data_IF_410400457333
#
_entry.id   IF_410400457333
#
_cell.length_a   1.000
_cell.length_b   1.000
_cell.length_c   1.000
_cell.angle_alpha   90.00
_cell.angle_beta   90.00
_cell.angle_gamma   90.00
#
_symmetry.space_group_name_H-M   'P 1'
#
loop_
_entity.id
_entity.type
_entity.pdbx_description
1 polymer ?
#
# COMPACT_ATOMS: atom_id res chain seq x y z
N UNK A 1 -6.96 -16.30 17.69
CA UNK A 1 -6.70 -16.46 15.42
C UNK A 1 -6.67 -15.09 15.01
N UNK A 2 -7.29 -14.23 15.46
CA UNK A 2 -7.00 -12.96 14.76
C UNK A 2 -5.88 -12.17 14.62
N UNK A 3 -4.83 -12.50 15.58
CA UNK A 3 -3.13 -11.89 15.84
C UNK A 3 -2.58 -12.69 14.97
N UNK A 4 -2.81 -14.14 14.96
CA UNK A 4 -1.91 -15.02 14.26
C UNK A 4 -2.23 -14.62 12.62
N UNK A 5 -3.18 -14.23 11.61
CA UNK A 5 -3.65 -13.80 10.55
C UNK A 5 -2.66 -12.46 10.43
N UNK A 6 -2.98 -11.51 11.36
CA UNK A 6 -2.60 -10.42 11.07
C UNK A 6 -0.70 -9.94 11.27
N UNK A 7 -0.17 -11.21 12.11
CA UNK A 7 1.23 -11.30 12.34
C UNK A 7 1.82 -12.40 11.31
N UNK A 8 0.98 -13.24 10.32
CA UNK A 8 1.63 -13.62 9.11
C UNK A 8 1.94 -12.42 8.28
N UNK A 9 0.53 -11.78 8.18
CA UNK A 9 0.51 -10.55 6.73
C UNK A 9 1.56 -9.89 7.06
N UNK A 10 2.03 -9.25 8.61
CA UNK A 10 3.14 -8.02 8.78
C UNK A 10 4.28 -9.17 8.39
N UNK A 11 4.63 -10.23 8.76
CA UNK A 11 5.81 -11.05 8.17
C UNK A 11 6.01 -11.35 6.98
N UNK A 12 5.06 -11.82 6.11
CA UNK A 12 5.13 -11.23 4.82
C UNK A 12 5.52 -9.90 4.18
N UNK A 13 4.80 -8.98 4.71
CA UNK A 13 5.45 -7.37 4.70
C UNK A 13 6.77 -7.25 4.45
N UNK A 14 7.27 -7.82 5.71
CA UNK A 14 8.65 -7.41 6.11
C UNK A 14 9.51 -8.41 5.45
N UNK A 15 9.28 -9.53 5.02
CA UNK A 15 9.99 -10.49 4.08
C UNK A 15 9.87 -10.54 2.90
N UNK A 16 8.94 -9.42 2.45
CA UNK A 16 8.22 -9.25 1.04
C UNK A 16 8.11 -10.84 0.41
N UNK A 17 7.26 -11.60 1.19
CA UNK A 17 6.92 -12.98 0.77
C UNK A 17 5.58 -12.93 -0.01
N UNK A 18 5.22 -12.75 -0.77
CA UNK A 18 4.08 -12.58 -1.70
C UNK A 18 3.20 -13.94 -1.25
N UNK A 19 3.68 -15.29 -1.68
CA UNK A 19 2.55 -16.15 -1.33
C UNK A 19 2.26 -16.48 0.23
N UNK A 20 3.31 -15.96 1.23
CA UNK A 20 2.96 -16.16 2.67
C UNK A 20 1.83 -14.94 2.73
N UNK A 21 1.72 -14.13 2.11
CA UNK A 21 0.69 -12.60 2.52
C UNK A 21 -0.10 -13.39 1.62
N UNK A 22 -0.45 -13.57 0.61
CA UNK A 22 -2.08 -14.32 -0.03
C UNK A 22 -1.95 -15.18 0.27
N UNK A 23 -1.37 -16.38 1.87
CA UNK A 23 -2.15 -16.94 2.16
C UNK A 23 -2.93 -16.80 3.78
N UNK A 24 -3.07 -15.08 3.85
CA UNK A 24 -3.85 -14.38 4.99
C UNK A 24 -4.96 -14.21 4.71
N UNK A 25 -5.19 -14.31 3.10
CA UNK A 25 -6.35 -13.59 2.43
C UNK A 25 -7.78 -14.61 2.59
N UNK A 26 -8.71 -14.00 2.34
CA UNK A 26 -10.22 -14.81 2.03
C UNK A 26 -9.84 -15.12 0.26
N UNK A 27 -10.74 -15.60 -0.24
CA UNK A 27 -10.69 -16.27 -1.52
C UNK A 27 -11.06 -15.14 -2.41
N UNK A 28 -12.26 -14.28 -1.64
CA UNK A 28 -12.96 -12.68 -2.49
C UNK A 28 -12.58 -12.03 -1.67
N UNK A 29 -11.21 -11.76 -1.09
CA UNK A 29 -11.29 -10.79 -0.34
C UNK A 29 -10.82 -9.34 -0.94
N UNK A 30 -11.34 -8.29 -0.32
CA UNK A 30 -11.30 -6.95 -1.20
C UNK A 30 -10.09 -5.93 -0.08
N UNK A 31 -9.96 -5.33 -1.31
CA UNK A 31 -8.94 -4.16 -0.89
C UNK A 31 -9.53 -2.80 -1.62
N UNK A 32 -9.70 -1.87 -0.80
CA UNK A 32 -9.58 -0.20 -0.89
C UNK A 32 -8.35 0.28 -1.28
N UNK A 33 -8.06 0.56 -2.28
CA UNK A 33 -6.86 1.50 -2.27
C UNK A 33 -6.61 3.34 -1.54
N UNK A 34 -5.46 4.11 -1.58
CA UNK A 34 -5.41 4.98 -0.76
C UNK A 34 -5.62 6.05 -1.73
N UNK A 35 -5.31 5.64 -3.23
CA UNK A 35 -5.40 5.90 -4.13
C UNK A 35 -6.85 6.54 -5.15
N UNK A 36 -8.03 5.55 -4.91
CA UNK A 36 -8.99 5.97 -5.95
C UNK A 36 -10.22 5.02 -4.85
N UNK A 37 -11.41 5.51 -4.99
CA UNK A 37 -12.59 5.57 -4.27
C UNK A 37 -13.61 4.52 -5.23
N UNK A 38 -12.94 4.93 -7.03
CA UNK A 38 -13.64 3.66 -7.86
C UNK A 38 -12.91 2.85 -8.15
N UNK A 39 -11.71 2.33 -7.69
CA UNK A 39 -11.14 1.25 -7.84
C UNK A 39 -11.45 0.11 -6.60
N UNK A 40 -11.44 -1.18 -6.65
CA UNK A 40 -11.56 -2.04 -5.96
C UNK A 40 -10.88 -3.28 -6.24
N UNK A 41 -9.89 -3.86 -5.65
CA UNK A 41 -9.38 -5.22 -6.07
C UNK A 41 -9.92 -5.84 -5.10
N UNK A 42 -10.29 -7.75 -6.06
CA UNK A 42 -11.38 -7.87 -5.65
C UNK A 42 -10.57 -9.29 -5.97
N UNK A 43 -10.51 -10.50 -4.91
CA UNK A 43 -10.20 -12.11 -5.11
C UNK A 43 -8.65 -11.98 -5.33
N UNK A 44 -8.43 -13.21 -4.61
CA UNK A 44 -6.48 -13.35 -4.43
C UNK A 44 -6.18 -12.85 -5.96
N UNK A 45 -6.76 -13.53 -6.87
CA UNK A 45 -6.13 -13.16 -8.42
C UNK A 45 -5.59 -11.55 -8.48
N UNK A 46 -7.02 -10.80 -8.32
CA UNK A 46 -6.61 -9.54 -8.29
C UNK A 46 -5.61 -8.70 -6.99
N UNK A 47 -5.43 -9.27 -6.42
CA UNK A 47 -4.49 -9.03 -4.98
C UNK A 47 -3.23 -9.16 -5.52
N UNK A 48 -3.18 -10.58 -6.28
CA UNK A 48 -1.68 -11.05 -6.13
C UNK A 48 -0.85 -10.32 -7.39
N UNK A 49 -1.77 -10.05 -8.66
CA UNK A 49 -1.12 -8.89 -9.35
C UNK A 49 -0.98 -7.91 -8.85
N UNK A 50 -1.64 -7.09 -8.21
CA UNK A 50 -1.44 -5.93 -6.98
C UNK A 50 -0.01 -5.73 -6.30
N UNK A 51 -0.12 -7.26 -5.57
CA UNK A 51 0.86 -7.23 -4.56
C UNK A 51 2.25 -7.37 -5.49
N UNK A 52 2.55 -8.29 -6.05
CA UNK A 52 3.21 -8.35 -7.22
C UNK A 52 3.64 -7.02 -7.75
N UNK A 53 2.96 -6.54 -8.09
CA UNK A 53 3.65 -5.11 -8.14
C UNK A 53 3.90 -4.05 -7.49
N UNK A 54 3.00 -3.77 -6.42
CA UNK A 54 3.39 -2.95 -4.93
C UNK A 54 4.39 -3.50 -4.18
N UNK A 55 5.06 -4.65 -3.85
CA UNK A 55 6.11 -5.49 -2.61
C UNK A 55 7.10 -5.01 -3.10
N UNK A 56 7.97 -5.04 -4.93
CA UNK A 56 8.82 -5.02 -5.23
C UNK A 56 8.92 -3.31 -5.23
N UNK A 57 8.24 -2.43 -5.12
CA UNK A 57 8.61 -0.94 -4.69
C UNK A 57 8.91 -0.29 -3.76
N UNK A 58 8.49 -1.26 -2.78
CA UNK A 58 8.88 -0.50 -1.16
C UNK A 58 10.21 -1.21 -0.59
N UNK A 59 10.67 -0.94 0.33
CA UNK A 59 12.06 -1.26 1.24
C UNK A 59 11.60 -1.27 2.47
N UNK A 60 12.14 -1.49 3.77
CA UNK A 60 12.78 -1.60 4.72
C UNK A 60 11.33 -1.60 5.45
N UNK A 61 10.27 -1.92 5.24
CA UNK A 61 9.14 -2.50 5.90
C UNK A 61 9.16 -2.58 7.01
N UNK A 62 8.61 -1.44 7.83
CA UNK A 62 8.50 -2.08 9.70
C UNK A 62 7.33 -1.92 10.00
N UNK A 63 6.48 -3.08 10.47
CA UNK A 63 5.68 -2.37 11.30
C UNK A 63 5.61 -2.48 12.56
N UNK A 64 5.20 -1.59 13.11
CA UNK A 64 4.79 -0.62 14.61
C UNK A 64 3.84 -0.93 15.43
N UNK A 65 2.99 -1.08 14.87
CA UNK A 65 1.61 -1.46 15.69
C UNK A 65 0.64 -2.29 14.65
N UNK A 66 -0.10 -2.65 15.55
CA UNK A 66 -1.18 -3.52 15.76
C UNK A 66 -2.10 -3.70 16.73
N UNK A 67 -3.34 -3.13 16.18
CA UNK A 67 -4.47 -3.13 17.72
C UNK A 67 -5.80 -3.03 17.03
N UNK A 68 -6.75 -3.47 18.04
CA UNK A 68 -7.84 -3.66 17.94
C UNK A 68 -8.79 -4.85 18.31
N UNK A 69 -9.51 -5.31 17.90
CA UNK A 69 -10.21 -6.97 18.40
C UNK A 69 -9.87 -8.05 17.67
N UNK A 70 -10.92 -8.94 17.30
CA UNK A 70 -10.68 -10.54 17.13
C UNK A 70 -11.28 -10.16 15.53
N UNK A 71 -11.75 -9.04 15.21
CA UNK A 71 -12.18 -9.39 13.85
C UNK A 71 -12.12 -8.32 13.21
N UNK A 72 -11.23 -6.70 13.59
CA UNK A 72 -11.16 -5.67 13.05
C UNK A 72 -9.62 -5.34 13.59
N UNK A 73 -8.86 -5.28 12.87
CA UNK A 73 -7.60 -4.54 13.50
C UNK A 73 -7.01 -3.89 12.40
N UNK A 74 -6.18 -2.65 13.06
CA UNK A 74 -5.08 -1.52 12.05
C UNK A 74 -3.80 -2.03 12.73
N UNK A 75 -3.58 -2.09 11.41
CA UNK A 75 -1.71 -2.11 11.21
C UNK A 75 -0.91 -1.03 10.62
N UNK A 76 -0.08 -0.83 11.51
CA UNK A 76 1.06 0.24 10.70
C UNK A 76 2.42 0.14 10.61
N UNK A 77 2.42 0.55 9.45
CA UNK A 77 3.75 0.20 9.00
C UNK A 77 4.92 1.80 8.62
N UNK A 78 5.92 1.59 8.91
CA UNK A 78 7.09 2.41 8.13
C UNK A 78 7.21 1.86 6.97
N UNK A 79 8.17 2.40 5.19
CA UNK A 79 8.53 1.77 4.47
C UNK A 79 9.40 3.14 3.47
N UNK A 80 9.84 2.48 3.07
CA UNK A 80 10.46 3.15 1.73
C UNK A 80 10.03 3.20 0.15
N UNK A 81 10.19 4.33 -0.42
CA UNK A 81 9.31 4.38 -1.64
C UNK A 81 10.98 4.96 -2.23
N UNK A 82 11.91 4.27 -2.71
CA UNK A 82 13.48 4.86 -3.37
C UNK A 82 13.92 5.64 -2.06
N UNK A 83 14.19 6.85 -2.46
CA UNK A 83 14.55 7.76 -1.32
C UNK A 83 13.71 8.58 -0.07
N UNK A 84 12.44 8.22 -0.45
CA UNK A 84 11.33 8.89 0.38
C UNK A 84 10.65 7.81 1.45
N UNK A 85 10.81 8.54 2.73
CA UNK A 85 9.99 7.27 3.57
C UNK A 85 8.15 8.20 3.58
N UNK A 86 7.32 6.48 3.75
CA UNK A 86 6.10 6.85 4.01
C UNK A 86 5.80 5.80 5.32
N UNK A 87 4.46 6.46 5.36
CA UNK A 87 3.89 5.47 6.97
C UNK A 87 2.68 4.65 6.07
N UNK A 88 2.24 4.16 6.32
CA UNK A 88 1.01 3.39 5.60
C UNK A 88 0.59 2.65 6.97
N UNK A 89 -0.94 3.06 7.07
CA UNK A 89 -2.04 2.07 8.02
C UNK A 89 -3.07 1.42 6.94
N UNK A 90 -3.28 -0.20 7.47
CA UNK A 90 -3.97 -0.64 6.92
C UNK A 90 -4.91 -1.24 8.18
N UNK A 91 -6.54 -1.10 7.88
CA UNK A 91 -7.59 -1.24 8.36
C UNK A 91 -8.35 -2.63 7.91
N UNK A 92 -7.55 -3.90 8.88
CA UNK A 92 -8.01 -5.48 8.35
C UNK A 92 -9.29 -5.90 8.82
N UNK A 93 -10.03 -6.29 7.61
CA UNK A 93 -11.74 -7.32 8.48
C UNK A 93 -11.12 -8.81 8.15
N UNK A 94 -11.46 -9.36 9.46
CA UNK A 94 -11.77 -11.28 9.15
C UNK A 94 -13.08 -11.47 8.77
N UNK A 95 -12.81 -12.35 8.57
CA UNK A 95 -14.03 -13.06 8.32
C UNK A 95 -14.08 -14.20 9.68
N UNK A 96 -15.04 -15.71 9.21
CA UNK A 96 -15.69 -16.41 10.36
C UNK A 96 -14.34 -17.13 10.42
N UNK A 97 -13.48 -17.39 9.22
CA UNK A 97 -12.51 -18.51 9.43
C UNK A 97 -11.05 -17.31 9.97
N UNK A 98 -11.35 -16.58 10.18
CA UNK A 98 -10.23 -15.68 10.61
C UNK A 98 -9.15 -15.18 9.39
N UNK A 99 -9.50 -15.14 8.42
CA UNK A 99 -8.62 -14.31 7.05
C UNK A 99 -9.14 -13.07 6.59
N UNK A 100 -8.34 -12.54 6.04
CA UNK A 100 -8.80 -11.47 5.63
C UNK A 100 -9.44 -10.83 4.46
N UNK A 101 -10.74 -10.89 4.61
CA UNK A 101 -11.97 -10.40 3.78
C UNK A 101 -11.58 -9.08 3.14
N UNK A 102 -11.50 -7.72 4.04
CA UNK A 102 -10.81 -6.94 3.99
C UNK A 102 -10.11 -6.07 4.44
N UNK A 103 -9.52 -5.13 3.20
CA UNK A 103 -7.90 -4.38 3.45
C UNK A 103 -8.66 -2.84 2.99
N UNK A 104 -8.25 -2.24 3.78
CA UNK A 104 -8.69 -0.34 3.47
C UNK A 104 -7.31 0.14 3.98
N UNK A 105 -6.35 1.11 3.02
CA UNK A 105 -5.06 1.38 2.61
C UNK A 105 -5.53 3.30 3.13
N UNK A 106 -4.46 3.41 4.01
CA UNK A 106 -3.92 5.03 4.04
C UNK A 106 -2.65 5.24 4.38
N UNK A 107 -1.94 5.92 3.53
CA UNK A 107 -0.70 6.08 3.49
C UNK A 107 -0.49 8.18 3.57
N UNK A 108 0.78 8.51 4.39
CA UNK A 108 1.33 9.70 4.97
C UNK A 108 2.73 9.47 4.50
N UNK A 109 3.39 10.71 4.12
CA UNK A 109 3.06 11.99 3.61
C UNK A 109 2.76 12.00 2.16
N UNK A 110 2.03 13.50 2.39
CA UNK A 110 1.17 13.35 0.62
C UNK A 110 2.10 13.38 -0.09
N UNK A 111 3.41 13.43 -0.29
CA UNK A 111 4.74 13.46 -1.26
C UNK A 111 4.66 12.19 -1.81
N UNK A 112 4.89 11.10 -0.81
CA UNK A 112 5.42 9.88 -0.88
C UNK A 112 4.04 9.24 -1.60
N UNK A 113 2.96 9.30 -1.24
CA UNK A 113 1.53 9.09 -1.37
C UNK A 113 1.46 9.36 -3.14
N UNK A 114 1.81 10.95 -3.16
CA UNK A 114 1.96 11.27 -5.02
C UNK A 114 2.98 10.16 -5.66
N UNK A 115 4.02 10.06 -4.91
CA UNK A 115 5.45 9.42 -5.44
C UNK A 115 4.80 7.59 -5.47
N UNK A 116 4.22 7.60 -4.83
CA UNK A 116 3.58 5.98 -4.86
C UNK A 116 2.42 5.78 -6.03
N UNK A 117 1.81 6.58 -6.15
CA UNK A 117 0.86 7.12 -7.51
C UNK A 117 1.49 6.89 -8.86
N UNK A 118 2.79 7.44 -8.90
CA UNK A 118 3.48 7.45 -10.33
C UNK A 118 4.67 6.18 -10.34
N UNK A 119 4.29 5.47 -9.19
CA UNK A 119 5.23 4.20 -9.31
C UNK A 119 4.24 2.92 -9.63
N UNK A 120 3.63 2.84 -8.99
CA UNK A 120 2.29 1.61 -9.24
C UNK A 120 1.60 1.42 -10.54
N UNK A 121 1.19 2.91 -11.14
CA UNK A 121 0.60 2.60 -12.60
C UNK A 121 1.47 1.96 -13.50
N UNK A 122 3.13 3.01 -13.83
CA UNK A 122 3.93 1.82 -14.57
C UNK A 122 3.75 0.13 -14.00
N UNK A 123 3.93 -0.09 -12.89
CA UNK A 123 3.97 -1.48 -12.75
C UNK A 123 2.77 -2.38 -12.84
N UNK A 124 2.03 -1.53 -12.44
CA UNK A 124 0.39 -2.49 -12.76
C UNK A 124 0.41 -2.39 -14.48
N UNK A 125 0.74 -1.34 -15.20
CA UNK A 125 0.76 -1.47 -16.27
C UNK A 125 1.35 -2.76 -17.35
N UNK A 126 2.62 -3.11 -16.79
CA UNK A 126 3.86 -3.66 -17.25
C UNK A 126 3.47 -5.20 -16.64
N UNK A 127 2.38 -5.65 -15.62
CA UNK A 127 1.61 -6.81 -15.04
C UNK A 127 0.75 -7.30 -15.99
N UNK A 128 -0.22 -6.24 -16.87
CA UNK A 128 -1.06 -6.10 -18.09
C UNK A 128 -0.38 -5.99 -19.22
N UNK A 129 1.21 -6.14 -19.56
CA UNK A 129 1.57 -6.44 -20.73
C UNK A 129 1.29 -5.09 -21.57
N UNK A 130 0.66 -3.86 -20.99
CA UNK A 130 0.47 -2.06 -21.16
C UNK A 130 1.77 -1.26 -20.99
N UNK A 131 2.67 -1.02 -21.09
CA UNK A 131 4.29 -0.90 -20.53
C UNK A 131 3.75 0.51 -21.43
N UNK A 132 3.35 1.00 -23.02
CA UNK A 132 3.32 2.28 -22.83
C UNK A 132 2.27 3.00 -22.68
N UNK A 133 1.32 2.27 -21.70
CA UNK A 133 0.45 3.28 -20.67
C UNK A 133 0.84 3.49 -19.83
N UNK A 134 1.83 2.29 -19.11
CA UNK A 134 2.72 2.58 -17.89
C UNK A 134 3.38 4.00 -17.86
N UNK A 135 3.83 4.27 -19.28
CA UNK A 135 4.86 5.26 -19.14
C UNK A 135 4.17 6.98 -19.33
N UNK A 136 2.88 6.48 -19.67
CA UNK A 136 1.94 7.52 -19.85
C UNK A 136 1.47 8.04 -18.65
N UNK A 137 0.99 7.37 -17.70
CA UNK A 137 0.73 7.24 -16.46
C UNK A 137 2.07 7.61 -15.33
N UNK A 138 3.40 7.61 -15.96
CA UNK A 138 4.13 7.39 -14.57
C UNK A 138 4.22 9.41 -14.79
N UNK A 139 4.37 9.96 -16.66
CA UNK A 139 4.64 11.48 -16.65
C UNK A 139 3.54 11.98 -16.08
N UNK A 140 2.23 11.54 -17.07
CA UNK A 140 1.38 12.56 -16.08
C UNK A 140 1.15 12.85 -14.38
N UNK A 141 1.76 12.00 -13.87
CA UNK A 141 1.75 12.03 -12.11
C UNK A 141 2.96 13.21 -11.85
N UNK A 142 4.04 13.18 -12.62
CA UNK A 142 4.89 13.81 -12.17
C UNK A 142 4.77 15.47 -11.65
N UNK A 143 4.10 16.47 -12.53
CA UNK A 143 3.94 17.69 -11.59
C UNK A 143 3.33 17.46 -10.34
N UNK A 144 2.12 16.49 -10.12
CA UNK A 144 1.52 16.37 -8.51
C UNK A 144 2.94 15.40 -7.70
N UNK A 145 3.81 14.85 -8.02
CA UNK A 145 5.24 14.34 -7.32
C UNK A 145 5.48 16.13 -6.37
N UNK A 146 6.31 16.93 -7.90
CA UNK A 146 6.79 18.00 -7.97
C UNK A 146 5.85 19.09 -6.82
N UNK A 147 5.12 19.47 -7.00
CA UNK A 147 4.31 20.10 -6.57
C UNK A 147 4.22 19.69 -4.75
N UNK A 148 3.77 18.56 -4.47
CA UNK A 148 3.44 17.84 -3.01
C UNK A 148 5.08 17.62 -2.56
N UNK A 149 6.25 17.55 -3.10
CA UNK A 149 7.08 17.87 -2.72
C UNK A 149 7.90 18.93 -2.19
N UNK A 150 7.82 19.79 -2.81
CA UNK A 150 8.17 21.07 -2.71
C UNK A 150 7.37 22.04 -1.55
N UNK A 151 6.00 21.49 -1.78
CA UNK A 151 5.09 22.10 -0.64
C UNK A 151 5.18 21.89 0.85
N UNK A 152 6.09 20.09 0.65
CA UNK A 152 6.11 19.64 2.08
C UNK A 152 7.47 19.86 2.53
N UNK A 153 8.79 20.41 1.44
CA UNK A 153 9.84 20.87 2.12
C UNK A 153 10.23 22.04 1.61
N UNK A 154 9.59 23.07 1.50
CA UNK A 154 9.53 24.51 1.42
C UNK A 154 8.65 25.23 2.05
N UNK A 155 7.07 24.87 2.04
CA UNK A 155 6.10 25.65 2.62
C UNK A 155 5.76 25.45 3.98
N UNK A 156 5.64 23.97 4.42
CA UNK A 156 5.46 23.78 5.40
C UNK A 156 6.28 24.17 6.53
N UNK A 157 7.86 24.29 6.71
CA UNK A 157 9.25 25.00 7.20
C UNK A 157 8.35 26.31 7.70
N UNK A 158 8.31 26.83 6.05
CA UNK A 158 8.13 28.40 6.36
C UNK A 158 6.13 29.13 7.61
N UNK A 159 5.69 28.13 7.30
CA UNK A 159 4.18 28.35 7.90
C UNK A 159 4.37 27.75 9.33
N UNK A 160 5.11 26.59 9.68
CA UNK A 160 5.13 25.87 10.95
C UNK A 160 6.68 26.36 11.80
N UNK A 161 7.59 27.23 11.44
CA UNK A 161 8.60 27.96 11.82
C UNK A 161 9.75 26.54 12.43
N UNK A 162 9.29 25.86 11.51
CA UNK A 162 10.46 24.12 11.92
C UNK A 162 11.38 24.70 10.43
#
# INVERSE_FOLDING_TARGET
MSTETTRRYREAGEKHDLDLLLSTLAPDAVLHSPLSARTTFRGVEQLRELFSAVLPLLSDIRYHTDVGDDRTRMLAATARLGRRELEESVLVRLDDEGLIAELTLWVRPLPALTAFMAAIGPALAREKGRPALGRLVGLSAAPLVMFTEMGDKRIVPLVTGT
#
